data_IF_198818636333
#
_entry.id   IF_198818636333
#
_cell.length_a   1.000
_cell.length_b   1.000
_cell.length_c   1.000
_cell.angle_alpha   90.00
_cell.angle_beta   90.00
_cell.angle_gamma   90.00
#
_symmetry.space_group_name_H-M   'P 1'
#
loop_
_entity.id
_entity.type
_entity.pdbx_description
1 polymer ?
#
# COMPACT_ATOMS: atom_id res chain seq x y z
N UNK A 1 -24.49 -9.02 -8.32
CA UNK A 1 -24.02 -9.09 -7.02
C UNK A 1 -22.55 -9.06 -6.71
N UNK A 2 -22.16 -10.51 -7.06
CA UNK A 2 -20.80 -10.74 -6.95
C UNK A 2 -19.10 -10.08 -7.74
N UNK A 3 -19.80 -9.77 -8.83
CA UNK A 3 -18.94 -9.32 -9.82
C UNK A 3 -18.52 -7.83 -9.42
N UNK A 4 -19.23 -6.60 -8.74
CA UNK A 4 -19.36 -5.58 -8.19
C UNK A 4 -18.43 -5.82 -7.04
N UNK A 5 -18.59 -6.62 -5.96
CA UNK A 5 -17.87 -6.56 -5.04
C UNK A 5 -16.56 -7.51 -4.99
N UNK A 6 -16.14 -8.07 -6.15
CA UNK A 6 -15.15 -8.22 -6.72
C UNK A 6 -14.42 -7.43 -7.30
N UNK A 7 -14.98 -6.70 -8.22
CA UNK A 7 -14.28 -5.28 -8.68
C UNK A 7 -13.85 -4.23 -7.70
N UNK A 8 -14.52 -4.14 -6.58
CA UNK A 8 -14.07 -3.02 -5.06
C UNK A 8 -13.13 -3.90 -4.26
N UNK A 9 -13.00 -5.38 -4.09
CA UNK A 9 -12.47 -5.79 -3.36
C UNK A 9 -10.78 -5.76 -4.36
N UNK A 10 -10.80 -5.91 -5.78
CA UNK A 10 -9.78 -5.69 -6.43
C UNK A 10 -9.15 -4.29 -6.82
N UNK A 11 -9.63 -3.50 -6.82
CA UNK A 11 -9.39 -1.76 -6.32
C UNK A 11 -9.00 -1.52 -4.86
N UNK A 12 -9.07 -2.09 -4.61
CA UNK A 12 -8.35 -1.82 -2.78
C UNK A 12 -7.32 -2.76 -3.08
N UNK A 13 -6.73 -3.69 -3.54
CA UNK A 13 -5.67 -4.48 -3.29
C UNK A 13 -4.78 -4.08 -3.98
N UNK A 14 -5.00 -3.76 -5.47
CA UNK A 14 -3.91 -3.29 -6.14
C UNK A 14 -3.30 -2.06 -6.10
N UNK A 15 -4.31 -1.06 -5.01
CA UNK A 15 -3.88 -0.14 -4.63
C UNK A 15 -2.91 0.14 -3.31
N UNK A 16 -3.04 -1.20 -2.82
CA UNK A 16 -2.15 -1.49 -1.73
C UNK A 16 -0.79 -2.25 -2.13
N UNK A 17 -0.98 -3.03 -3.03
CA UNK A 17 0.22 -3.78 -3.80
C UNK A 17 1.07 -2.18 -4.35
N UNK A 18 0.38 -1.58 -4.79
CA UNK A 18 1.19 0.05 -5.81
C UNK A 18 2.41 0.61 -4.62
N UNK A 19 1.31 0.40 -3.62
CA UNK A 19 1.59 1.07 -2.68
C UNK A 19 2.72 0.42 -1.76
N UNK A 20 2.72 -1.00 -1.40
CA UNK A 20 3.75 -1.96 -1.47
C UNK A 20 4.89 -1.94 -2.11
N UNK A 21 5.20 -1.84 -3.28
CA UNK A 21 6.08 -1.32 -4.59
C UNK A 21 6.82 -0.44 -4.02
N UNK A 22 6.10 1.09 -3.68
CA UNK A 22 6.48 2.37 -3.27
C UNK A 22 7.34 2.11 -2.01
N UNK A 23 7.28 1.20 -1.33
CA UNK A 23 7.91 1.83 0.32
C UNK A 23 8.86 0.45 0.72
N UNK A 24 8.61 -0.60 -0.03
CA UNK A 24 9.29 -1.89 0.11
C UNK A 24 9.99 -2.93 -1.18
N UNK A 25 9.41 -2.27 -2.40
CA UNK A 25 9.95 -2.79 -3.68
C UNK A 25 9.29 -4.42 -3.56
N UNK A 26 9.30 -4.38 -5.12
CA UNK A 26 8.13 -5.43 -5.78
C UNK A 26 8.16 -6.76 -5.13
N UNK A 27 9.48 -7.38 -4.48
CA UNK A 27 10.06 -8.51 -4.45
C UNK A 27 9.87 -8.95 -3.28
N UNK A 28 9.02 -7.78 -2.17
CA UNK A 28 8.73 -7.77 -0.95
C UNK A 28 7.36 -8.47 -0.75
N UNK A 29 7.55 -9.69 0.80
CA UNK A 29 6.36 -10.41 0.54
C UNK A 29 5.88 -9.52 2.12
N UNK A 30 5.06 -8.60 2.22
CA UNK A 30 4.04 -8.06 3.20
C UNK A 30 2.73 -8.07 3.54
N UNK A 31 2.18 -8.22 4.42
CA UNK A 31 0.79 -8.64 4.86
C UNK A 31 0.04 -6.91 4.25
N UNK A 32 -1.00 -6.39 3.90
CA UNK A 32 -1.75 -5.37 4.28
C UNK A 32 -1.68 -4.41 5.23
N UNK A 33 -1.57 -4.61 6.33
CA UNK A 33 -1.57 -4.05 7.62
C UNK A 33 0.01 -3.47 7.22
N UNK A 34 0.75 -4.56 7.74
CA UNK A 34 2.28 -4.27 7.37
C UNK A 34 2.61 -2.42 5.97
N UNK A 35 2.30 -3.04 5.17
CA UNK A 35 2.17 -2.25 3.88
C UNK A 35 1.53 -0.69 4.27
N UNK A 36 0.72 -0.53 5.49
CA UNK A 36 -0.33 0.69 5.46
C UNK A 36 0.72 1.14 6.51
N UNK A 37 1.13 0.78 7.44
CA UNK A 37 1.52 1.10 8.50
C UNK A 37 3.15 1.74 7.95
N UNK A 38 3.80 0.76 6.95
CA UNK A 38 5.15 1.37 6.64
C UNK A 38 5.21 2.25 5.67
N UNK A 39 3.62 2.55 5.06
CA UNK A 39 3.51 3.52 4.07
C UNK A 39 3.40 5.48 5.24
N UNK A 40 2.36 4.98 6.35
CA UNK A 40 2.10 6.20 6.75
C UNK A 40 4.12 6.80 7.33
N UNK A 41 4.41 5.64 7.63
CA UNK A 41 6.04 5.87 8.41
C UNK A 41 6.72 6.93 7.69
N UNK A 42 6.62 6.48 6.04
CA UNK A 42 7.32 6.77 4.90
C UNK A 42 6.95 8.47 4.76
N UNK A 43 5.47 8.72 4.24
CA UNK A 43 5.17 9.67 4.61
C UNK A 43 5.67 10.59 5.48
N UNK A 44 5.21 10.37 6.61
CA UNK A 44 6.36 11.30 8.14
C UNK A 44 7.61 11.35 7.61
N UNK A 45 8.40 10.30 7.39
CA UNK A 45 9.78 10.50 6.93
C UNK A 45 10.11 11.44 5.86
N UNK A 46 9.15 11.34 5.00
CA UNK A 46 9.58 12.35 3.66
C UNK A 46 9.55 13.89 3.95
N UNK A 47 8.24 14.16 4.62
CA UNK A 47 7.51 15.29 5.28
C UNK A 47 9.08 15.59 6.28
N UNK A 48 9.78 15.48 6.91
CA UNK A 48 10.46 15.71 7.83
C UNK A 48 12.09 15.85 7.19
N UNK A 49 12.23 14.83 6.12
CA UNK A 49 13.40 14.95 5.50
C UNK A 49 13.48 16.15 4.54
N UNK A 50 12.19 16.92 3.99
CA UNK A 50 12.20 18.34 3.48
C UNK A 50 11.61 19.37 3.91
N UNK A 51 11.90 19.50 5.25
CA UNK A 51 12.07 20.83 6.21
C UNK A 51 13.70 20.94 6.48
#
# INVERSE_FOLDING_TARGET
>A
HNAIEKRYRSSINDKIVELKDLVVGTEAKLNKSAVLRKAIDYIRFLQHSNQ
#
